data_IF_390310471043
#
_entry.id   IF_390310471043
#
_cell.length_a   1.000
_cell.length_b   1.000
_cell.length_c   1.000
_cell.angle_alpha   90.00
_cell.angle_beta   90.00
_cell.angle_gamma   90.00
#
_symmetry.space_group_name_H-M   'P 1'
#
loop_
_entity.id
_entity.type
_entity.pdbx_description
1 polymer ?
#
# COMPACT_ATOMS: atom_id res chain seq x y z
N UNK A 1 -0.47 -16.59 0.39
CA UNK A 1 -1.52 -16.30 -0.11
C UNK A 1 -1.81 -14.98 -0.28
N UNK A 2 -1.68 -13.86 -1.45
CA UNK A 2 -1.66 -12.38 -0.98
C UNK A 2 -3.11 -11.72 -1.75
N UNK A 3 -4.04 -11.57 -0.72
CA UNK A 3 -5.54 -11.15 -1.38
C UNK A 3 -5.02 -9.56 -1.18
N UNK A 4 -5.58 -8.86 -2.51
CA UNK A 4 -5.39 -7.42 -3.15
C UNK A 4 -7.12 -7.26 -2.12
N UNK A 5 -6.32 -5.82 -1.43
CA UNK A 5 -7.25 -5.13 -0.86
C UNK A 5 -7.24 -3.79 -0.99
N UNK A 6 -6.64 -3.14 -2.15
CA UNK A 6 -6.56 -2.30 -2.66
C UNK A 6 -7.25 -1.16 -2.37
N UNK A 7 -9.02 -1.75 -3.41
CA UNK A 7 -10.22 -1.19 -2.88
C UNK A 7 -10.88 -0.87 -1.52
N UNK A 8 -9.86 -1.21 -0.37
CA UNK A 8 -10.39 -1.12 0.71
C UNK A 8 -9.47 -0.34 1.30
N UNK A 9 -8.37 0.14 0.75
CA UNK A 9 -7.60 1.20 1.86
C UNK A 9 -7.47 2.39 1.28
N UNK A 10 -6.97 3.58 1.92
CA UNK A 10 -7.00 4.77 1.41
C UNK A 10 -5.48 5.35 1.44
N UNK A 11 -4.72 6.01 0.54
CA UNK A 11 -3.42 6.39 0.55
C UNK A 11 -2.85 7.45 -0.34
N UNK A 12 -1.74 8.16 0.24
CA UNK A 12 -1.44 9.10 -0.44
C UNK A 12 -0.21 8.60 -1.25
N UNK A 13 0.53 9.87 -2.18
CA UNK A 13 1.59 9.08 -3.17
C UNK A 13 3.04 8.65 -2.55
N UNK A 14 3.19 7.73 -2.97
CA UNK A 14 4.32 6.74 -2.46
C UNK A 14 5.74 7.61 -2.59
N UNK A 15 6.99 7.31 -2.17
CA UNK A 15 8.01 7.66 -2.61
C UNK A 15 8.61 6.07 -3.42
N UNK A 16 9.56 5.87 -3.38
CA UNK A 16 10.86 4.85 -3.90
C UNK A 16 9.96 3.75 -3.45
N UNK A 17 10.30 3.63 -2.21
CA UNK A 17 9.90 2.38 -1.03
C UNK A 17 9.06 2.33 -0.37
N UNK A 18 8.23 3.58 0.10
CA UNK A 18 6.84 3.26 0.88
C UNK A 18 5.62 4.35 0.63
N UNK A 19 4.60 3.78 1.21
CA UNK A 19 3.01 4.16 0.33
C UNK A 19 2.64 4.68 1.67
N UNK A 20 2.17 5.62 2.63
CA UNK A 20 1.47 6.45 3.61
C UNK A 20 0.67 6.24 3.10
N UNK A 21 -0.64 5.18 4.20
CA UNK A 21 -1.68 4.53 4.65
C UNK A 21 -2.37 5.75 5.66
N UNK A 22 -3.53 6.14 4.76
CA UNK A 22 -4.57 7.22 5.14
C UNK A 22 -5.70 6.49 5.68
N UNK A 23 -5.86 5.44 5.20
CA UNK A 23 -7.08 4.57 6.05
C UNK A 23 -6.51 3.06 5.73
N UNK A 24 -6.75 2.05 7.12
CA UNK A 24 -7.09 0.91 6.58
C UNK A 24 -7.91 -0.29 6.69
N UNK A 25 -8.02 -1.12 6.35
CA UNK A 25 -9.01 -2.04 5.77
C UNK A 25 -10.00 -2.25 6.79
N UNK A 26 -9.15 -1.71 7.99
CA UNK A 26 -10.19 -1.93 9.52
C UNK A 26 -11.16 -0.97 9.64
N UNK A 27 -10.85 0.47 8.18
CA UNK A 27 -11.45 1.42 8.61
C UNK A 27 -10.70 2.11 9.66
N UNK A 28 -9.64 2.10 10.28
CA UNK A 28 -8.74 2.95 10.98
C UNK A 28 -8.08 4.14 9.90
N UNK A 29 -8.46 5.26 10.77
CA UNK A 29 -7.39 6.20 9.85
C UNK A 29 -6.38 6.70 10.25
N UNK A 30 -5.48 7.24 9.50
CA UNK A 30 -3.99 7.83 9.81
C UNK A 30 -3.53 9.32 9.42
N UNK A 31 -2.94 10.44 10.08
CA UNK A 31 -2.32 10.74 9.05
C UNK A 31 -1.45 10.56 8.59
N UNK A 32 -0.75 11.34 7.53
CA UNK A 32 0.23 10.84 6.29
C UNK A 32 1.19 10.92 6.72
N UNK A 33 1.36 9.52 6.56
CA UNK A 33 3.41 8.97 6.82
C UNK A 33 3.21 8.73 8.54
N UNK A 34 1.93 8.64 9.04
CA UNK A 34 1.84 7.67 10.43
C UNK A 34 2.02 6.13 10.51
N UNK A 35 1.22 5.59 9.29
CA UNK A 35 1.43 4.45 8.97
C UNK A 35 1.77 4.29 7.76
N UNK A 36 2.95 3.97 7.20
CA UNK A 36 3.79 3.66 5.82
C UNK A 36 3.75 2.17 5.90
N UNK A 37 3.51 1.43 4.46
CA UNK A 37 3.50 0.20 3.86
C UNK A 37 5.04 0.39 3.23
N UNK A 38 5.60 -0.92 3.13
CA UNK A 38 6.65 -1.27 2.07
C UNK A 38 6.68 -1.38 0.94
N UNK A 39 7.52 -1.80 -0.23
CA UNK A 39 7.15 -2.24 -1.57
C UNK A 39 7.90 -3.83 -1.23
N UNK A 40 8.37 -4.08 -0.04
CA UNK A 40 8.97 -5.12 0.40
C UNK A 40 7.74 -6.43 0.64
N UNK A 41 7.32 -7.09 0.35
CA UNK A 41 6.21 -8.37 0.39
C UNK A 41 7.27 -8.56 1.74
N UNK A 42 8.45 -9.17 1.90
CA UNK A 42 8.92 -10.21 2.94
C UNK A 42 9.24 -9.29 3.95
N UNK A 43 9.06 -8.22 4.26
CA UNK A 43 8.91 -7.10 5.70
C UNK A 43 7.65 -6.36 5.49
N UNK A 44 6.17 -6.84 5.54
CA UNK A 44 4.94 -6.35 5.58
C UNK A 44 4.47 -5.30 7.21
N UNK A 45 4.40 -4.56 6.84
CA UNK A 45 3.98 -3.55 7.81
C UNK A 45 2.61 -3.60 8.33
N UNK A 46 2.38 -4.09 10.13
CA UNK A 46 1.57 -4.14 10.59
C UNK A 46 0.72 -2.91 11.34
N UNK A 47 -0.89 -3.02 10.57
CA UNK A 47 -1.25 -2.20 11.10
C UNK A 47 -1.48 -1.65 12.68
N UNK A 48 -1.57 -0.54 13.29
CA UNK A 48 -1.55 -0.85 14.56
C UNK A 48 -2.67 -0.59 15.16
N UNK A 49 -3.81 -0.76 14.53
CA UNK A 49 -5.04 -0.87 14.82
C UNK A 49 -5.36 -2.13 15.01
N UNK A 50 -5.77 -3.20 13.93
CA UNK A 50 -5.72 -4.16 14.02
C UNK A 50 -5.20 -5.47 13.62
N UNK A 51 -4.05 -5.10 13.42
CA UNK A 51 -2.58 -6.48 12.92
C UNK A 51 -2.78 -6.70 11.37
N UNK A 52 -3.40 -6.16 10.47
CA UNK A 52 -3.26 -6.69 9.66
C UNK A 52 -1.73 -6.10 8.96
N UNK A 53 -1.04 -7.13 8.26
CA UNK A 53 -0.06 -7.14 7.50
C UNK A 53 -0.18 -6.26 6.12
N UNK A 54 0.39 -5.16 5.60
CA UNK A 54 0.10 -4.96 4.97
C UNK A 54 1.55 -4.57 3.83
N UNK A 55 1.82 -4.78 2.29
CA UNK A 55 3.02 -4.27 1.52
C UNK A 55 2.29 -3.59 0.20
N UNK A 56 2.81 -2.87 -0.58
CA UNK A 56 2.59 -2.71 -1.33
C UNK A 56 3.07 -3.29 -2.74
N UNK A 57 2.71 -3.15 -3.57
CA UNK A 57 3.46 -3.18 -5.09
C UNK A 57 3.21 -2.34 -6.33
N UNK A 58 4.22 -1.84 -7.36
CA UNK A 58 4.24 -1.05 -8.32
C UNK A 58 4.03 -2.03 -9.19
N UNK A 59 3.12 -1.33 -10.55
CA UNK A 59 3.29 -2.45 -11.89
C UNK A 59 3.64 -1.11 -13.20
N UNK A 60 4.79 -1.27 -14.15
CA UNK A 60 4.90 -0.46 -15.12
C UNK A 60 4.33 -0.97 -16.04
N UNK A 61 3.51 -0.49 -17.08
CA UNK A 61 3.52 -0.92 -18.23
C UNK A 61 3.86 -0.01 -19.41
N UNK A 62 4.32 -0.97 -20.27
CA UNK A 62 4.70 -0.08 -21.61
C UNK A 62 3.82 -0.37 -23.01
N UNK A 63 3.74 0.46 -23.35
CA UNK A 63 2.55 0.44 -24.82
C UNK A 63 3.71 0.74 -26.21
N UNK A 64 3.95 -0.08 -26.80
CA UNK A 64 4.21 0.08 -28.19
C UNK A 64 2.79 1.05 -29.32
N UNK A 65 3.53 1.96 -29.68
CA UNK A 65 2.34 2.84 -31.01
C UNK A 65 2.91 2.29 -32.35
N UNK A 66 1.95 1.24 -32.97
CA UNK A 66 2.39 0.87 -34.10
C UNK A 66 1.58 1.82 -35.00
N UNK A 67 2.03 2.50 -36.14
CA UNK A 67 1.47 3.68 -37.15
C UNK A 67 -0.13 2.99 -37.35
#
# INVERSE_FOLDING_TARGET
>A
MNIDVTDKVDFQGNDDECLPITKCVCGEKFEPWRFMISIYKDDPYACPACGRRLFFSMGIRVYEVIP
#
